data_IF_744238116131
#
_entry.id   IF_744238116131
#
_cell.length_a   1.000
_cell.length_b   1.000
_cell.length_c   1.000
_cell.angle_alpha   90.00
_cell.angle_beta   90.00
_cell.angle_gamma   90.00
#
_symmetry.space_group_name_H-M   'P 1'
#
loop_
_entity.id
_entity.type
_entity.pdbx_description
1 polymer ?
#
# COMPACT_ATOMS: atom_id res chain seq x y z
N UNK A 1 7.16 -19.56 -13.94
CA UNK A 1 6.00 -18.69 -14.03
C UNK A 1 6.15 -16.84 -13.73
N UNK A 2 5.37 -15.97 -13.98
CA UNK A 2 5.32 -15.03 -13.68
C UNK A 2 4.50 -14.52 -12.60
N UNK A 3 4.96 -13.84 -11.51
CA UNK A 3 4.31 -13.14 -10.35
C UNK A 3 4.89 -12.15 -9.79
N UNK A 4 3.73 -11.21 -9.06
CA UNK A 4 4.18 -10.42 -8.80
C UNK A 4 3.72 -9.90 -7.33
N UNK A 5 3.93 -9.32 -6.10
CA UNK A 5 3.51 -9.79 -4.59
C UNK A 5 3.39 -8.35 -4.12
N UNK A 6 2.03 -7.97 -3.59
CA UNK A 6 2.11 -7.32 -2.74
C UNK A 6 1.52 -7.61 -1.14
N UNK A 7 2.87 -6.99 -0.56
CA UNK A 7 2.15 -7.74 0.99
C UNK A 7 2.07 -6.61 2.00
N UNK A 8 0.89 -6.64 2.33
CA UNK A 8 0.74 -5.00 3.24
C UNK A 8 1.38 -5.50 4.71
N UNK A 9 1.97 -4.32 5.49
CA UNK A 9 2.84 -4.11 6.65
C UNK A 9 2.22 -2.77 6.85
N UNK A 10 1.72 -2.53 8.35
CA UNK A 10 0.77 -1.57 8.76
C UNK A 10 1.15 -1.77 9.84
N UNK A 11 1.14 -0.24 10.56
CA UNK A 11 1.73 -0.63 11.85
C UNK A 11 0.43 -0.49 13.25
N UNK A 12 -0.45 -1.09 12.86
CA UNK A 12 -1.69 -1.07 13.82
C UNK A 12 -1.28 -2.40 14.67
N UNK A 13 -2.16 -2.12 15.85
CA UNK A 13 -1.56 -3.58 16.69
C UNK A 13 -3.06 -4.49 16.64
N UNK A 14 -3.20 -5.27 17.55
CA UNK A 14 -4.42 -6.45 17.52
C UNK A 14 -5.98 -5.29 17.59
N UNK A 15 -6.01 -4.17 18.04
CA UNK A 15 -7.73 -3.75 18.10
C UNK A 15 -7.89 -2.99 16.77
N UNK A 16 -6.62 -3.42 15.91
CA UNK A 16 -7.06 -3.15 14.18
C UNK A 16 -7.12 -4.56 13.26
N UNK A 17 -6.24 -4.91 13.55
CA UNK A 17 -5.34 -6.65 13.30
C UNK A 17 -5.27 -7.11 13.94
N UNK A 18 -6.31 -8.35 14.50
CA UNK A 18 -6.26 -9.19 15.68
C UNK A 18 -5.38 -10.42 15.26
N UNK A 19 -5.20 -10.47 13.77
CA UNK A 19 -4.38 -11.93 13.66
C UNK A 19 -2.94 -11.63 12.74
N UNK A 20 -2.79 -10.14 12.77
CA UNK A 20 -1.37 -10.24 12.19
C UNK A 20 -0.35 -9.83 13.00
N UNK A 21 0.89 -10.72 12.72
CA UNK A 21 2.12 -10.63 13.34
C UNK A 21 2.49 -9.29 13.79
N UNK A 22 3.61 -8.58 14.44
CA UNK A 22 3.72 -7.75 14.23
C UNK A 22 4.89 -7.14 13.25
N UNK A 23 4.85 -6.52 13.24
CA UNK A 23 5.11 -5.78 11.71
C UNK A 23 6.58 -5.67 11.13
N UNK A 24 7.36 -6.27 12.45
CA UNK A 24 8.65 -6.59 12.46
C UNK A 24 8.67 -8.32 11.67
N UNK A 25 7.94 -8.79 12.22
CA UNK A 25 8.02 -10.20 11.76
C UNK A 25 7.52 -10.18 10.36
N UNK A 26 6.32 -9.61 9.99
CA UNK A 26 6.13 -9.19 8.63
C UNK A 26 7.22 -8.58 7.45
N UNK A 27 8.32 -7.54 8.08
CA UNK A 27 9.00 -7.16 7.50
C UNK A 27 10.09 -8.18 7.36
N UNK A 28 10.68 -8.77 8.13
CA UNK A 28 11.54 -9.87 7.81
C UNK A 28 11.43 -11.05 7.18
N UNK A 29 9.64 -11.23 7.22
CA UNK A 29 9.42 -12.37 5.83
C UNK A 29 9.50 -11.75 4.86
N UNK A 30 9.28 -10.61 4.56
CA UNK A 30 8.86 -9.53 3.30
C UNK A 30 10.13 -9.30 2.69
N UNK A 31 11.85 -9.41 3.38
CA UNK A 31 12.79 -9.27 3.28
C UNK A 31 13.34 -10.70 2.78
N UNK A 32 12.89 -11.60 3.22
CA UNK A 32 13.55 -13.19 3.07
C UNK A 32 12.95 -14.19 1.48
N UNK A 33 11.24 -12.91 1.04
CA UNK A 33 10.76 -13.07 0.23
C UNK A 33 11.50 -12.22 -0.93
N UNK A 34 11.82 -10.69 -0.96
CA UNK A 34 11.86 -10.68 -1.62
C UNK A 34 13.88 -10.65 -2.30
N UNK A 35 14.22 -11.93 -1.64
CA UNK A 35 15.49 -12.15 -2.09
C UNK A 35 15.26 -13.59 -2.72
N UNK A 36 14.04 -14.09 -2.61
CA UNK A 36 13.80 -14.77 -3.98
C UNK A 36 13.15 -14.73 -5.24
N UNK A 37 12.28 -13.62 -5.11
CA UNK A 37 11.46 -13.30 -6.09
C UNK A 37 11.77 -11.95 -6.96
N UNK A 38 12.95 -10.73 -5.84
CA UNK A 38 13.90 -10.21 -6.78
C UNK A 38 12.75 -8.87 -6.52
N UNK A 39 13.43 -7.89 -6.37
CA UNK A 39 13.19 -6.28 -5.87
C UNK A 39 12.19 -5.87 -6.47
N UNK A 40 12.02 -5.96 -7.66
CA UNK A 40 11.25 -5.68 -9.11
C UNK A 40 9.89 -6.15 -8.65
N UNK A 41 10.00 -8.02 -8.39
CA UNK A 41 8.50 -7.95 -7.96
C UNK A 41 7.75 -8.36 -6.78
N UNK A 42 8.27 -7.50 -5.96
CA UNK A 42 7.57 -7.69 -4.72
C UNK A 42 7.49 -5.90 -4.26
N UNK A 43 6.27 -5.68 -4.02
CA UNK A 43 5.65 -4.12 -3.47
C UNK A 43 5.07 -4.16 -2.11
N UNK A 44 5.56 -3.40 -1.26
CA UNK A 44 5.16 -2.99 -0.27
C UNK A 44 3.50 -1.95 0.14
N UNK A 45 3.00 -2.86 0.62
CA UNK A 45 1.93 -1.72 1.08
C UNK A 45 1.09 -1.73 2.27
N UNK A 46 1.50 -0.11 2.66
CA UNK A 46 1.23 0.97 3.85
C UNK A 46 -0.65 0.95 3.55
N UNK A 47 -1.15 0.04 3.89
CA UNK A 47 -2.81 0.67 3.31
C UNK A 47 -3.55 -0.46 4.42
N UNK A 48 -4.59 0.25 4.90
CA UNK A 48 -5.12 1.63 5.07
C UNK A 48 -4.47 2.47 5.85
N UNK A 49 -4.30 3.91 5.55
CA UNK A 49 -4.33 4.57 7.04
C UNK A 49 -5.23 5.60 7.31
N UNK A 50 -5.65 5.84 8.14
CA UNK A 50 -6.32 6.55 9.20
C UNK A 50 -6.14 7.31 10.31
N UNK A 51 -6.59 7.85 10.63
CA UNK A 51 -5.86 8.63 11.71
C UNK A 51 -7.21 8.65 13.21
N UNK A 52 -7.06 8.57 14.38
CA UNK A 52 -7.69 7.86 15.41
C UNK A 52 -7.25 7.22 16.38
N UNK A 53 -7.51 8.03 18.03
CA UNK A 53 -7.07 7.64 18.90
C UNK A 53 -5.16 7.82 19.12
N UNK A 54 -4.60 6.78 19.27
CA UNK A 54 -3.39 6.55 19.31
C UNK A 54 -2.10 6.62 17.58
N UNK A 55 -3.17 6.29 16.95
CA UNK A 55 -2.66 6.14 15.14
C UNK A 55 -3.08 8.15 14.61
N UNK A 56 -1.88 8.66 15.03
CA UNK A 56 -1.76 10.00 14.87
C UNK A 56 -0.85 10.32 13.71
N UNK A 57 -0.96 11.30 12.83
CA UNK A 57 0.53 11.97 11.78
C UNK A 57 1.77 11.57 12.58
N UNK A 58 2.15 12.21 13.81
CA UNK A 58 2.53 11.27 14.26
C UNK A 58 3.92 9.76 14.50
N UNK A 59 2.67 9.77 15.04
CA UNK A 59 2.86 7.78 14.75
C UNK A 59 3.15 7.33 13.40
N UNK A 60 2.10 7.76 12.55
CA UNK A 60 2.05 7.35 11.00
C UNK A 60 3.63 7.87 10.16
N UNK A 61 4.37 8.55 10.69
CA UNK A 61 5.46 9.18 10.30
C UNK A 61 6.78 8.30 10.98
N UNK A 62 7.07 8.73 12.16
CA UNK A 62 7.59 7.39 12.85
C UNK A 62 7.75 5.80 12.64
N UNK A 63 6.49 5.67 12.12
CA UNK A 63 6.28 4.23 12.22
C UNK A 63 7.04 3.68 10.66
N UNK A 64 6.29 4.55 9.65
CA UNK A 64 6.45 4.48 8.17
C UNK A 64 8.25 5.02 7.80
N UNK A 65 8.52 5.33 8.40
CA UNK A 65 9.98 5.57 8.64
C UNK A 65 11.18 4.43 8.93
N UNK A 66 11.01 4.21 9.90
CA UNK A 66 11.30 2.53 10.76
C UNK A 66 10.96 1.71 9.59
N UNK A 67 9.58 1.52 8.58
CA UNK A 67 9.31 0.25 8.01
C UNK A 67 10.08 0.77 6.62
N UNK A 68 10.47 1.67 6.25
CA UNK A 68 10.57 2.30 4.89
C UNK A 68 12.52 1.62 4.98
N UNK A 69 13.10 2.19 5.85
CA UNK A 69 14.45 1.77 6.43
C UNK A 69 14.57 0.63 6.71
N UNK A 70 13.60 -0.23 6.79
CA UNK A 70 13.59 -2.00 7.24
C UNK A 70 13.84 -2.42 6.00
N UNK A 71 13.09 -2.10 4.99
CA UNK A 71 12.69 -2.43 3.90
C UNK A 71 13.42 -1.74 2.88
N UNK A 72 14.54 -1.13 2.68
CA UNK A 72 15.46 -0.59 2.07
C UNK A 72 16.18 -1.57 1.12
N UNK A 73 16.09 -1.29 -0.24
CA UNK A 73 16.98 -2.20 -1.05
C UNK A 73 16.08 -3.38 -1.04
N UNK A 74 15.40 -3.82 -0.79
CA UNK A 74 14.24 -4.98 -0.74
C UNK A 74 13.30 -5.02 -1.32
N UNK A 75 12.77 -4.05 -2.04
CA UNK A 75 11.30 -3.15 -2.71
C UNK A 75 11.90 -2.10 -3.51
N UNK A 76 11.12 -1.33 -4.68
CA UNK A 76 11.86 -0.25 -5.10
C UNK A 76 9.84 0.76 -5.19
N UNK A 77 9.33 -0.03 -4.30
CA UNK A 77 8.01 0.90 -4.48
C UNK A 77 7.50 0.26 -3.06
N UNK A 78 5.91 1.95 -2.68
CA UNK A 78 5.20 1.45 -1.39
C UNK A 78 4.34 2.02 -2.58
N UNK A 79 2.87 1.10 -1.67
CA UNK A 79 1.60 1.87 -1.91
C UNK A 79 1.14 2.27 -1.06
N UNK A 80 0.15 3.40 -0.83
CA UNK A 80 -0.77 3.91 0.34
C UNK A 80 -1.84 4.11 -0.01
N UNK A 81 -2.81 4.16 0.76
CA UNK A 81 -4.18 4.13 0.44
C UNK A 81 -4.80 4.76 1.90
N UNK A 82 -5.79 5.80 1.71
CA UNK A 82 -6.54 6.30 3.21
C UNK A 82 -7.36 5.94 2.91
N UNK A 83 -8.06 5.22 4.51
CA UNK A 83 -9.00 4.57 5.01
C UNK A 83 -10.25 5.04 4.44
N UNK A 84 -11.04 4.50 3.40
CA UNK A 84 -12.08 3.98 2.85
C UNK A 84 -13.75 3.88 3.73
N UNK A 85 -14.41 4.42 3.92
CA UNK A 85 -15.90 4.10 4.67
C UNK A 85 -16.57 3.49 4.18
N UNK A 86 -16.03 2.28 4.17
CA UNK A 86 -17.28 0.83 3.60
C UNK A 86 -17.74 0.66 4.99
N UNK A 87 -19.07 -0.26 4.64
CA UNK A 87 -20.08 -0.53 5.37
C UNK A 87 -19.38 -1.44 6.41
N UNK A 88 -18.49 -2.49 6.39
CA UNK A 88 -17.74 -3.06 7.21
C UNK A 88 -16.84 -2.33 8.20
N UNK A 89 -15.80 -0.88 8.11
CA UNK A 89 -15.28 0.03 8.35
C UNK A 89 -16.27 0.92 8.63
N UNK A 90 -17.47 0.89 8.75
CA UNK A 90 -18.39 2.11 9.80
C UNK A 90 -18.87 0.89 10.98
N UNK A 91 -19.34 -0.10 10.69
CA UNK A 91 -19.57 -0.74 11.83
C UNK A 91 -18.77 -1.08 12.50
N UNK A 92 -17.05 -1.46 12.52
CA UNK A 92 -16.17 -1.61 13.20
C UNK A 92 -15.44 -0.24 13.86
N UNK A 93 -15.62 0.73 13.50
CA UNK A 93 -14.86 2.04 13.80
C UNK A 93 -16.26 2.92 13.56
N UNK A 94 -17.04 2.87 14.60
CA UNK A 94 -17.68 4.12 14.01
C UNK A 94 -17.58 5.44 14.32
N UNK A 95 -16.49 5.80 15.19
CA UNK A 95 -16.28 7.28 14.91
C UNK A 95 -14.88 7.59 14.01
N UNK A 96 -14.37 6.33 13.48
CA UNK A 96 -13.22 6.78 12.63
C UNK A 96 -13.79 7.77 11.41
N UNK A 97 -13.11 9.19 11.34
CA UNK A 97 -13.50 10.15 10.07
C UNK A 97 -13.29 9.42 9.15
N UNK A 98 -12.84 10.10 7.98
CA UNK A 98 -12.08 10.32 7.10
C UNK A 98 -10.90 11.07 7.12
N UNK A 99 -9.70 11.04 6.17
CA UNK A 99 -8.71 11.66 6.70
C UNK A 99 -8.73 13.35 6.02
N UNK A 100 -8.87 14.07 6.18
CA UNK A 100 -9.14 15.26 5.13
C UNK A 100 -8.17 15.84 4.41
N UNK A 101 -8.80 16.34 3.37
CA UNK A 101 -7.40 16.57 2.39
C UNK A 101 -6.31 17.13 2.25
N UNK A 102 -6.10 18.27 3.69
CA UNK A 102 -5.05 19.14 3.84
C UNK A 102 -3.78 18.06 4.49
N UNK A 103 -4.70 17.29 5.57
CA UNK A 103 -3.92 16.11 6.19
C UNK A 103 -2.99 14.74 5.05
N UNK A 104 -4.24 14.46 4.14
CA UNK A 104 -3.47 13.70 3.33
C UNK A 104 -2.40 14.20 2.28
N UNK A 105 -2.54 15.52 1.56
CA UNK A 105 -1.32 16.00 1.29
C UNK A 105 -0.52 16.05 2.20
N UNK A 106 -0.43 16.67 3.40
CA UNK A 106 0.71 17.00 4.67
C UNK A 106 1.60 15.40 4.38
N UNK A 107 1.14 14.73 4.64
CA UNK A 107 1.12 12.90 5.15
C UNK A 107 1.56 12.49 3.82
N UNK A 108 1.20 12.56 2.62
CA UNK A 108 2.01 11.95 1.43
C UNK A 108 3.05 12.89 0.58
N UNK A 109 3.09 14.14 1.57
CA UNK A 109 4.60 14.56 0.76
C UNK A 109 5.36 14.70 1.71
N UNK A 110 4.99 14.27 3.37
CA UNK A 110 6.03 13.63 3.80
C UNK A 110 6.69 11.95 3.75
N UNK A 111 5.89 10.99 3.31
CA UNK A 111 5.62 9.53 2.85
C UNK A 111 6.68 9.57 1.47
N UNK A 112 6.21 10.43 0.24
CA UNK A 112 7.18 10.06 -1.35
C UNK A 112 8.52 10.91 -0.42
N UNK A 113 8.74 11.54 0.28
CA UNK A 113 9.86 12.28 0.76
C UNK A 113 10.90 11.22 1.18
N UNK A 114 10.00 10.47 2.38
CA UNK A 114 11.00 9.22 2.94
C UNK A 114 10.81 8.16 2.03
N UNK A 115 10.03 7.73 1.39
CA UNK A 115 10.24 6.46 0.50
C UNK A 115 11.30 6.92 -0.73
N UNK A 116 11.32 8.09 -1.05
CA UNK A 116 12.58 8.28 -1.67
C UNK A 116 14.00 8.01 -1.28
N UNK A 117 14.27 8.59 -0.32
CA UNK A 117 15.11 8.67 0.97
C UNK A 117 15.48 7.00 1.03
N UNK A 118 14.54 6.37 1.00
CA UNK A 118 15.14 4.82 0.65
C UNK A 118 14.65 3.97 0.01
N UNK A 119 15.13 4.87 -1.58
CA UNK A 119 15.01 4.17 -2.95
C UNK A 119 13.71 3.76 -3.00
N UNK A 120 12.74 4.17 -2.53
CA UNK A 120 11.33 3.71 -2.64
C UNK A 120 10.67 4.87 -3.66
N UNK A 121 9.28 4.32 -4.81
CA UNK A 121 8.69 5.41 -5.30
C UNK A 121 7.44 4.94 -4.55
N UNK A 122 6.60 6.23 -4.30
CA UNK A 122 5.42 5.99 -3.67
C UNK A 122 4.19 6.10 -4.88
N UNK A 123 3.44 5.00 -4.29
CA UNK A 123 2.34 4.98 -5.33
C UNK A 123 1.18 5.59 -4.17
N UNK A 124 -0.01 6.14 -4.97
CA UNK A 124 -1.07 6.40 -4.35
C UNK A 124 -2.54 5.41 -5.03
N UNK A 125 -3.13 4.74 -4.00
CA UNK A 125 -4.17 3.58 -4.44
C UNK A 125 -5.31 4.85 -4.13
N UNK A 126 -5.95 5.47 -5.22
CA UNK A 126 -7.34 5.51 -5.13
C UNK A 126 -7.28 7.50 -4.81
N UNK A 127 -7.08 8.56 -5.46
CA UNK A 127 -6.98 9.79 -5.57
C UNK A 127 -6.08 10.49 -6.47
N UNK A 128 -6.14 11.28 -7.31
CA UNK A 128 -5.06 11.68 -7.94
C UNK A 128 -4.24 12.95 -7.49
N UNK A 129 -4.78 13.73 -6.27
CA UNK A 129 -4.51 14.70 -5.32
C UNK A 129 -3.21 14.76 -4.85
N UNK A 130 -2.39 13.06 -4.82
CA UNK A 130 -1.09 13.27 -3.96
C UNK A 130 -0.47 13.28 -5.26
N UNK A 131 -0.24 13.01 -6.75
CA UNK A 131 0.45 13.57 -7.57
C UNK A 131 1.09 14.88 -7.43
N UNK A 132 0.16 15.75 -6.92
CA UNK A 132 0.89 17.25 -6.24
C UNK A 132 2.25 17.15 -5.22
N UNK A 133 2.23 16.51 -4.29
CA UNK A 133 3.13 16.11 -3.84
C UNK A 133 4.15 14.96 -3.81
N UNK A 134 4.27 14.42 -4.77
CA UNK A 134 5.12 13.62 -5.59
C UNK A 134 4.95 11.97 -5.31
N UNK A 135 3.53 11.35 -5.05
CA UNK A 135 3.14 10.28 -4.89
C UNK A 135 2.48 9.66 -6.83
N UNK A 136 3.15 8.35 -7.38
CA UNK A 136 2.39 7.77 -8.32
C UNK A 136 1.37 7.21 -8.62
N UNK A 137 0.53 8.76 -8.75
CA UNK A 137 -0.89 7.89 -9.01
C UNK A 137 -1.26 7.11 -10.62
N UNK A 138 -0.57 6.84 -11.44
CA UNK A 138 -0.61 5.88 -12.88
C UNK A 138 -1.05 4.34 -12.13
N UNK A 139 -1.23 4.31 -11.53
CA UNK A 139 -1.57 3.09 -10.85
C UNK A 139 -0.86 2.34 -10.62
N UNK A 140 -1.09 1.10 -9.35
CA UNK A 140 -0.03 -0.05 -8.46
C UNK A 140 -0.17 -1.15 -8.97
N UNK A 141 -0.89 -1.67 -9.93
CA UNK A 141 -0.74 -2.72 -10.52
C UNK A 141 -1.55 -2.32 -12.03
N UNK A 142 0.06 -2.08 -12.76
CA UNK A 142 0.17 -1.89 -13.99
C UNK A 142 0.89 -2.45 -14.85
N UNK A 143 0.37 -2.91 -16.77
CA UNK A 143 1.70 -3.38 -17.46
C UNK A 143 2.80 -2.88 -17.37
N UNK A 144 3.50 -1.94 -17.21
CA UNK A 144 5.15 -1.33 -16.53
C UNK A 144 5.73 -1.92 -15.73
N UNK A 145 4.64 -2.18 -14.50
CA UNK A 145 4.67 -2.72 -13.30
C UNK A 145 5.00 -4.54 -13.02
N UNK A 146 4.09 -5.13 -13.98
CA UNK A 146 4.79 -6.67 -14.25
C UNK A 146 5.45 -6.52 -15.48
N UNK A 147 5.78 -5.58 -16.44
CA UNK A 147 6.86 -6.14 -17.34
C UNK A 147 8.15 -5.77 -16.70
N UNK A 148 8.55 -4.98 -16.12
CA UNK A 148 9.86 -4.75 -15.10
C UNK A 148 9.67 -5.82 -14.00
N UNK A 149 9.19 -6.26 -12.97
CA UNK A 149 9.09 -7.76 -12.89
C UNK A 149 9.21 -9.37 -13.33
N UNK A 150 9.50 -8.98 -14.35
CA UNK A 150 9.24 -9.98 -15.29
C UNK A 150 10.45 -10.17 -16.39
N UNK A 151 10.77 -9.05 -16.26
CA UNK A 151 11.87 -8.45 -17.54
C UNK A 151 11.60 -8.77 -18.87
N UNK A 152 10.71 -8.88 -19.11
CA UNK A 152 10.26 -9.10 -20.56
C UNK A 152 8.70 -8.17 -20.76
N UNK A 153 8.36 -7.97 -22.34
CA UNK A 153 7.39 -7.27 -22.84
C UNK A 153 5.82 -8.54 -22.62
N UNK A 154 4.97 -8.23 -22.19
CA UNK A 154 3.38 -8.67 -21.57
C UNK A 154 2.59 -8.52 -22.76
N UNK A 155 1.80 -9.32 -23.65
CA UNK A 155 0.98 -9.14 -24.10
C UNK A 155 -0.47 -8.60 -22.98
N UNK A 156 -1.28 -7.55 -23.14
CA UNK A 156 -2.10 -7.12 -22.40
C UNK A 156 -3.41 -7.11 -23.53
N UNK A 157 -4.67 -7.37 -23.08
CA UNK A 157 -6.24 -7.31 -23.48
C UNK A 157 -5.96 -5.83 -23.52
N UNK A 158 -7.18 -5.09 -24.75
CA UNK A 158 -7.40 -3.90 -23.76
C UNK A 158 -8.19 -3.55 -22.68
N UNK A 159 -7.98 -2.49 -22.14
CA UNK A 159 -7.98 -2.55 -20.60
C UNK A 159 -9.37 -1.91 -20.44
N UNK A 160 -9.81 -2.48 -18.89
CA UNK A 160 -11.12 -1.79 -18.56
C UNK A 160 -10.64 -1.90 -17.16
N UNK A 161 -11.10 -0.64 -16.95
CA UNK A 161 -10.96 -0.27 -15.39
C UNK A 161 -11.80 -0.75 -14.56
N UNK A 162 -11.51 -1.62 -13.69
CA UNK A 162 -12.68 -1.99 -12.81
C UNK A 162 -13.74 -0.61 -11.69
N UNK A 163 -12.74 0.37 -11.18
CA UNK A 163 -13.10 1.20 -10.11
C UNK A 163 -12.81 2.52 -11.20
N UNK A 164 -13.95 3.51 -10.91
CA UNK A 164 -13.51 4.75 -11.62
C UNK A 164 -12.95 5.82 -11.45
N UNK A 165 -11.68 5.58 -10.08
CA UNK A 165 -10.68 6.11 -9.48
C UNK A 165 -9.66 5.51 -9.79
N UNK A 166 -9.30 4.26 -10.17
CA UNK A 166 -8.19 3.46 -10.25
C UNK A 166 -7.89 3.37 -11.28
N UNK A 167 -6.68 3.67 -12.36
CA UNK A 167 -5.50 3.59 -13.10
C UNK A 167 -5.26 2.10 -13.28
N UNK A 168 -5.25 1.15 -12.16
CA UNK A 168 -4.67 -0.42 -11.97
C UNK A 168 -5.51 -1.03 -13.36
N UNK A 169 -4.24 -1.61 -13.79
CA UNK A 169 -4.81 -3.16 -15.38
C UNK A 169 -5.41 -4.41 -14.07
N UNK A 170 -6.54 -4.45 -13.60
CA UNK A 170 -6.93 -5.68 -13.23
C UNK A 170 -7.57 -6.70 -13.87
N UNK A 171 -6.99 -8.09 -14.14
CA UNK A 171 -7.84 -9.51 -15.17
C UNK A 171 -9.40 -9.68 -14.20
N UNK A 172 -8.31 -10.71 -13.89
CA UNK A 172 -9.72 -11.41 -12.75
C UNK A 172 -9.49 -11.43 -11.33
N UNK A 173 -10.17 -11.33 -10.25
CA UNK A 173 -10.18 -11.38 -8.70
C UNK A 173 -10.59 -12.76 -8.90
N UNK A 174 -9.43 -13.93 -7.88
CA UNK A 174 -10.00 -14.92 -7.84
C UNK A 174 -10.14 -15.15 -5.85
N UNK A 175 -10.06 -13.83 -5.53
CA UNK A 175 -10.58 -14.28 -4.37
C UNK A 175 -12.03 -13.89 -3.53
N UNK A 176 -12.31 -14.14 -2.32
CA UNK A 176 -13.95 -14.25 -1.78
C UNK A 176 -13.82 -12.75 -0.74
N UNK A 177 -15.45 -12.75 -0.95
CA UNK A 177 -15.01 -11.16 -0.34
C UNK A 177 -15.76 -11.86 0.68
N UNK A 178 -15.39 -10.70 1.92
CA UNK A 178 -15.56 -11.13 3.37
C UNK A 178 -15.33 -12.05 3.88
N UNK A 179 -14.20 -12.39 3.46
CA UNK A 179 -13.19 -13.44 4.13
C UNK A 179 -11.90 -13.18 5.15
N UNK A 180 -11.81 -12.11 5.18
CA UNK A 180 -10.69 -11.45 5.77
C UNK A 180 -11.43 -10.89 7.26
N UNK A 181 -10.59 -11.61 8.38
CA UNK A 181 -10.93 -11.83 9.79
C UNK A 181 -10.88 -10.44 10.68
N UNK A 182 -9.87 -9.53 10.16
CA UNK A 182 -9.68 -8.56 10.27
C UNK A 182 -10.81 -7.36 9.99
N UNK A 183 -10.45 -5.81 11.65
CA UNK A 183 -11.47 -5.48 11.46
C UNK A 183 -11.70 -3.91 10.31
N UNK A 184 -10.48 -3.58 9.65
CA UNK A 184 -10.54 -2.44 8.96
C UNK A 184 -10.87 -3.08 7.28
#
# INVERSE_FOLDING_TARGET
FGQFWYVTITPYGTDVEPHVPPWQDVADAFCRLSEIVGVHAIGWRYDPIFLDGPYTMAFHRSTFARMAEQLAGKTEMVVINFLTRYQKTRRNFPGVREVRRGERLEMGAWFAETARTYGMTLYACGGDELAAVGADCGGCMTPRIYERALGRQLHFPAYVSIRRECSCYLGADIGAYDTCPHLC
#
